data_IF_299606034616
#
_entry.id   IF_299606034616
#
_cell.length_a   1.000
_cell.length_b   1.000
_cell.length_c   1.000
_cell.angle_alpha   90.00
_cell.angle_beta   90.00
_cell.angle_gamma   90.00
#
_symmetry.space_group_name_H-M   'P 1'
#
loop_
_entity.id
_entity.type
_entity.pdbx_description
1 polymer ?
#
# COMPACT_ATOMS: atom_id res chain seq x y z
N UNK A 1 37.17 27.86 -10.49
CA UNK A 1 38.31 27.47 -10.83
C UNK A 1 38.17 27.20 -13.00
N UNK A 2 36.68 27.01 -13.15
CA UNK A 2 36.53 27.21 -14.55
C UNK A 2 37.25 26.06 -15.57
N UNK A 3 37.85 24.64 -14.54
CA UNK A 3 38.54 23.99 -15.10
C UNK A 3 36.81 22.78 -15.85
N UNK A 4 37.39 22.28 -16.83
CA UNK A 4 36.79 21.63 -17.28
C UNK A 4 37.30 19.98 -17.22
N UNK A 5 37.00 18.79 -16.87
CA UNK A 5 37.38 17.73 -16.39
C UNK A 5 36.52 16.34 -17.40
N UNK A 6 37.51 15.83 -18.20
CA UNK A 6 37.05 14.90 -19.25
C UNK A 6 36.61 13.58 -17.83
N UNK A 7 35.87 13.00 -18.04
CA UNK A 7 35.17 11.99 -16.49
C UNK A 7 34.88 10.60 -17.43
N UNK A 8 35.04 10.09 -17.42
CA UNK A 8 34.83 8.54 -17.65
C UNK A 8 33.02 8.10 -16.85
N UNK A 9 32.56 7.76 -17.51
CA UNK A 9 30.63 7.23 -16.65
C UNK A 9 30.70 5.37 -17.25
N UNK A 10 30.70 4.88 -16.28
CA UNK A 10 30.49 3.08 -16.68
C UNK A 10 28.89 3.19 -15.70
N UNK A 11 28.37 2.58 -17.14
CA UNK A 11 26.92 1.85 -16.22
C UNK A 11 27.11 1.02 -14.94
N UNK A 12 25.37 0.71 -14.44
CA UNK A 12 25.75 -0.16 -13.22
C UNK A 12 26.12 -1.38 -13.43
N UNK A 13 25.78 -2.36 -14.37
CA UNK A 13 26.27 -3.12 -14.78
C UNK A 13 27.59 -3.91 -14.81
N UNK A 14 28.37 -2.89 -15.18
CA UNK A 14 29.69 -2.91 -15.42
C UNK A 14 30.78 -2.37 -13.70
N UNK A 15 29.79 -1.68 -12.90
CA UNK A 15 30.21 -1.23 -12.22
C UNK A 15 30.35 -2.78 -11.06
N UNK A 16 29.25 -3.49 -11.21
CA UNK A 16 28.68 -4.59 -10.40
C UNK A 16 29.71 -6.07 -11.24
N UNK A 17 29.94 -5.91 -12.16
CA UNK A 17 30.51 -6.95 -12.54
C UNK A 17 32.20 -7.01 -11.97
N UNK A 18 32.26 -5.50 -12.09
CA UNK A 18 33.97 -5.01 -11.90
C UNK A 18 34.49 -5.39 -10.37
N UNK A 19 33.34 -4.95 -9.24
CA UNK A 19 32.63 -4.96 -7.85
C UNK A 19 33.12 -6.51 -7.47
N UNK A 20 32.04 -7.22 -8.19
CA UNK A 20 32.40 -8.81 -7.91
C UNK A 20 33.92 -9.66 -8.22
N UNK A 21 34.11 -9.10 -9.35
CA UNK A 21 35.67 -10.15 -10.06
C UNK A 21 36.96 -9.20 -9.47
N UNK A 22 37.11 -7.84 -9.05
CA UNK A 22 38.76 -7.60 -9.08
C UNK A 22 38.80 -7.55 -7.30
N UNK A 23 39.84 -8.20 -7.08
CA UNK A 23 40.68 -7.89 -5.90
C UNK A 23 41.02 -6.47 -5.44
N UNK A 24 40.02 -6.06 -4.99
CA UNK A 24 40.84 -4.69 -4.21
C UNK A 24 40.10 -4.40 -3.04
N UNK A 25 40.62 -3.52 -1.95
CA UNK A 25 39.96 -2.97 -1.04
C UNK A 25 38.69 -2.46 -1.40
N UNK A 26 38.50 -1.40 -2.64
CA UNK A 26 37.38 -0.60 -2.96
C UNK A 26 36.34 -1.88 -2.95
N UNK A 27 36.83 -3.13 -3.75
CA UNK A 27 35.66 -3.97 -4.56
C UNK A 27 35.36 -5.04 -3.61
N UNK A 28 36.50 -5.11 -2.41
CA UNK A 28 35.68 -5.55 -0.99
C UNK A 28 34.72 -4.81 -0.57
N UNK A 29 34.73 -3.39 -0.18
CA UNK A 29 33.78 -2.38 0.42
C UNK A 29 32.61 -2.37 -0.37
N UNK A 30 32.74 -2.83 -1.93
CA UNK A 30 31.35 -2.76 -1.98
C UNK A 30 30.32 -3.98 -2.20
N UNK A 31 31.55 -5.27 -1.99
CA UNK A 31 30.74 -6.54 -1.74
C UNK A 31 30.01 -6.78 -0.41
N UNK A 32 30.67 -5.86 0.35
CA UNK A 32 29.89 -5.40 2.10
C UNK A 32 28.83 -5.25 1.78
N UNK A 33 28.67 -3.62 1.06
CA UNK A 33 27.96 -2.78 1.47
C UNK A 33 26.60 -3.71 0.49
N UNK A 34 26.78 -3.91 -0.88
CA UNK A 34 25.82 -4.66 -1.69
C UNK A 34 25.39 -6.18 -0.71
N UNK A 35 26.04 -6.68 -0.56
CA UNK A 35 25.59 -7.99 0.37
C UNK A 35 24.99 -7.67 1.94
N UNK A 36 25.03 -6.56 2.35
CA UNK A 36 24.26 -6.01 3.63
C UNK A 36 22.60 -5.55 3.32
N UNK A 37 22.65 -4.76 1.52
CA UNK A 37 21.70 -4.40 1.10
C UNK A 37 20.55 -5.71 0.54
N UNK A 38 21.40 -6.46 -0.05
CA UNK A 38 20.55 -7.65 -0.32
C UNK A 38 20.00 -8.54 0.57
N UNK A 39 20.82 -8.68 2.18
CA UNK A 39 20.34 -9.36 3.40
C UNK A 39 19.22 -8.97 3.95
N UNK A 40 19.41 -7.35 3.62
CA UNK A 40 17.79 -6.32 4.07
C UNK A 40 16.78 -6.97 3.23
N UNK A 41 16.92 -6.35 2.42
CA UNK A 41 15.68 -6.60 0.95
C UNK A 41 15.58 -8.32 1.14
N UNK A 42 16.41 -9.16 1.19
CA UNK A 42 15.74 -11.01 1.26
C UNK A 42 14.68 -10.83 2.96
N UNK A 43 15.33 -10.30 3.88
CA UNK A 43 14.73 -10.60 5.03
C UNK A 43 13.35 -9.79 5.55
N UNK A 44 13.58 -8.33 5.14
CA UNK A 44 12.28 -7.31 5.46
C UNK A 44 11.44 -7.51 3.96
N UNK A 45 11.88 -7.40 2.52
CA UNK A 45 11.62 -7.53 1.60
C UNK A 45 11.38 -5.73 0.69
N UNK A 46 11.97 -5.14 1.82
CA UNK A 46 12.56 -3.61 1.25
C UNK A 46 13.80 -3.24 1.96
N UNK A 47 14.06 -2.39 1.10
CA UNK A 47 15.46 -1.50 1.21
C UNK A 47 15.46 -0.08 1.77
N UNK A 48 15.31 1.10 2.42
CA UNK A 48 15.32 2.61 2.22
C UNK A 48 16.52 3.35 2.56
N UNK A 49 16.93 3.81 1.72
CA UNK A 49 17.84 4.84 2.17
C UNK A 49 16.96 6.84 2.73
N UNK A 50 17.06 6.21 4.15
CA UNK A 50 16.51 6.96 4.76
C UNK A 50 17.09 8.82 4.47
N UNK A 51 18.19 8.55 4.49
CA UNK A 51 19.00 10.13 4.05
C UNK A 51 18.99 10.83 2.98
N UNK A 52 19.05 9.63 2.05
CA UNK A 52 18.27 10.33 0.95
C UNK A 52 16.61 11.25 0.42
N UNK A 53 16.26 10.21 1.62
CA UNK A 53 14.54 10.74 1.25
C UNK A 53 14.17 11.34 1.90
N UNK A 54 15.22 12.03 3.05
CA UNK A 54 14.57 12.98 4.00
C UNK A 54 15.50 14.58 3.31
N UNK A 55 15.95 14.17 2.10
CA UNK A 55 16.94 15.67 1.51
C UNK A 55 17.04 15.30 -0.16
N UNK A 56 15.44 16.19 -0.41
CA UNK A 56 15.07 16.29 -1.92
C UNK A 56 16.73 16.33 -3.10
N UNK A 57 17.47 17.84 -2.33
CA UNK A 57 18.77 17.83 -2.90
C UNK A 57 19.95 16.64 -3.28
N UNK A 58 19.60 15.36 -2.35
CA UNK A 58 20.35 14.24 -3.09
C UNK A 58 19.79 13.49 -4.05
N UNK A 59 18.66 13.81 -4.76
CA UNK A 59 17.97 13.35 -5.84
C UNK A 59 18.92 13.84 -7.32
N UNK A 60 19.28 12.63 -7.89
CA UNK A 60 19.97 13.13 -9.28
C UNK A 60 18.72 12.49 -10.42
N UNK A 61 17.50 13.84 -10.73
CA UNK A 61 16.70 13.72 -11.50
C UNK A 61 15.31 13.47 -10.42
N UNK A 62 14.47 12.78 -10.68
CA UNK A 62 13.24 12.77 -10.23
C UNK A 62 13.17 12.44 -8.88
N UNK A 63 12.55 13.28 -7.78
CA UNK A 63 12.16 12.52 -6.35
C UNK A 63 11.09 11.46 -6.76
N UNK A 64 11.13 10.02 -5.74
CA UNK A 64 10.64 9.03 -5.83
C UNK A 64 9.70 8.94 -4.58
N UNK A 65 10.06 10.49 -3.70
CA UNK A 65 9.58 10.28 -2.29
C UNK A 65 7.97 9.96 -2.27
N UNK A 66 7.15 10.63 -3.13
CA UNK A 66 5.54 10.76 -3.49
C UNK A 66 5.30 9.03 -3.98
N UNK A 67 6.09 8.61 -4.94
CA UNK A 67 6.00 7.49 -5.54
C UNK A 67 6.23 6.27 -4.34
N UNK A 68 6.76 6.47 -3.41
CA UNK A 68 7.14 5.66 -1.80
C UNK A 68 6.32 5.65 -1.25
N UNK A 69 5.33 6.49 -0.73
CA UNK A 69 4.31 7.12 -0.40
C UNK A 69 2.97 6.32 -0.59
N UNK A 70 2.61 6.48 -2.47
CA UNK A 70 1.64 5.85 -2.79
C UNK A 70 1.67 4.25 -2.86
N UNK A 71 2.70 3.65 -2.86
CA UNK A 71 3.43 2.29 -2.82
C UNK A 71 3.10 1.53 -0.98
N UNK A 72 3.21 2.69 -0.38
CA UNK A 72 2.72 1.87 1.07
C UNK A 72 1.83 2.32 1.59
N UNK A 73 1.05 2.90 0.51
CA UNK A 73 -0.58 2.99 1.19
C UNK A 73 -1.26 2.26 -0.07
N UNK A 74 -0.67 1.74 -0.97
CA UNK A 74 -0.98 0.35 -1.82
C UNK A 74 -1.33 -0.61 -1.01
N UNK A 75 0.25 -0.96 -0.42
CA UNK A 75 -0.08 -1.96 0.61
C UNK A 75 -0.67 -2.07 1.81
N UNK A 76 -0.87 -1.44 2.72
CA UNK A 76 -1.66 -0.87 3.52
C UNK A 76 -2.92 -1.01 3.09
N UNK A 77 -3.92 -0.61 2.20
CA UNK A 77 -4.93 -1.19 1.83
C UNK A 77 -5.68 -2.13 1.16
N UNK A 78 -4.12 -2.59 0.73
CA UNK A 78 -4.37 -4.20 0.38
C UNK A 78 -5.60 -5.13 1.46
N UNK A 79 -6.77 -5.58 0.93
CA UNK A 79 -7.44 -6.74 1.78
C UNK A 79 -7.28 -7.03 2.78
N UNK A 80 -6.29 -8.49 2.83
CA UNK A 80 -6.09 -8.65 3.60
C UNK A 80 -4.88 -7.57 4.97
N UNK A 81 -3.92 -6.74 4.38
CA UNK A 81 -3.36 -6.30 5.51
C UNK A 81 -4.67 -5.27 5.82
N UNK A 82 -5.52 -4.43 5.40
CA UNK A 82 -6.34 -3.73 6.13
C UNK A 82 -7.12 -4.93 7.40
N UNK A 83 -8.08 -5.95 6.61
CA UNK A 83 -8.30 -6.74 7.49
C UNK A 83 -7.60 -7.16 8.32
N UNK A 84 -6.21 -7.59 8.42
CA UNK A 84 -5.99 -7.78 9.51
C UNK A 84 -4.97 -7.13 10.40
N UNK A 85 -5.00 -5.28 10.11
CA UNK A 85 -4.67 -4.27 10.98
C UNK A 85 -6.17 -4.05 11.60
N UNK A 86 -7.31 -4.18 11.13
CA UNK A 86 -9.15 -3.37 11.76
C UNK A 86 -8.82 -4.22 12.71
N UNK A 87 -8.72 -5.65 12.52
CA UNK A 87 -8.65 -6.77 13.29
C UNK A 87 -8.18 -6.84 14.60
N UNK A 88 -6.87 -6.82 14.45
CA UNK A 88 -5.61 -6.60 15.88
C UNK A 88 -6.64 -5.20 15.92
N UNK A 89 -6.42 -4.50 15.82
CA UNK A 89 -7.41 -3.08 16.43
C UNK A 89 -8.35 -3.59 17.33
N UNK A 90 -9.26 -4.30 16.71
CA UNK A 90 -10.52 -4.46 17.30
C UNK A 90 -10.36 -5.14 18.45
N UNK A 91 -9.93 -6.24 18.45
CA UNK A 91 -9.50 -7.06 19.39
C UNK A 91 -8.61 -6.12 20.61
N UNK A 92 -8.06 -5.89 20.06
CA UNK A 92 -7.61 -4.66 21.26
C UNK A 92 -8.94 -3.75 22.17
N UNK A 93 -9.66 -2.89 21.67
CA UNK A 93 -9.95 -1.99 21.98
C UNK A 93 -11.61 -1.98 22.63
N UNK A 94 -12.22 -3.37 21.85
CA UNK A 94 -13.37 -3.39 21.59
C UNK A 94 -14.01 -4.61 22.32
N UNK A 95 -15.22 -4.58 23.23
CA UNK A 95 -15.32 -5.36 24.18
C UNK A 95 -16.42 -6.40 23.81
N UNK A 96 -17.06 -6.20 22.42
CA UNK A 96 -17.76 -7.06 21.94
C UNK A 96 -17.18 -8.00 20.80
N UNK A 97 -15.71 -7.14 20.78
CA UNK A 97 -15.37 -7.96 19.52
C UNK A 97 -14.91 -9.71 19.74
N UNK A 98 -15.63 -10.15 18.16
CA UNK A 98 -15.70 -11.52 18.25
C UNK A 98 -15.27 -12.37 16.73
N UNK A 99 -14.30 -12.65 16.49
CA UNK A 99 -13.72 -12.75 15.06
C UNK A 99 -15.45 -13.47 14.14
N UNK A 100 -16.03 -14.41 15.31
CA UNK A 100 -16.61 -15.17 14.14
C UNK A 100 -18.41 -15.03 14.26
N UNK A 101 -18.13 -13.70 15.17
CA UNK A 101 -19.49 -13.14 15.45
C UNK A 101 -20.09 -12.67 13.85
N UNK A 102 -21.48 -12.64 13.95
CA UNK A 102 -22.12 -12.64 12.41
C UNK A 102 -22.04 -10.90 12.61
N UNK A 103 -22.42 -9.98 13.53
CA UNK A 103 -22.10 -8.64 13.66
C UNK A 103 -20.72 -8.52 13.42
N UNK A 104 -19.48 -9.11 13.96
CA UNK A 104 -17.86 -8.87 13.12
C UNK A 104 -18.30 -8.80 11.78
N UNK A 105 -19.07 -9.94 10.61
CA UNK A 105 -18.76 -9.86 9.37
C UNK A 105 -19.52 -8.97 8.76
N UNK A 106 -20.67 -8.73 9.34
CA UNK A 106 -21.50 -7.75 9.20
C UNK A 106 -21.08 -5.90 8.99
N UNK A 107 -19.80 -5.82 10.01
CA UNK A 107 -19.30 -4.49 10.00
C UNK A 107 -18.10 -4.52 9.47
N UNK A 108 -17.37 -5.73 9.09
CA UNK A 108 -16.62 -5.50 7.94
C UNK A 108 -17.03 -5.25 6.84
N UNK A 109 -18.30 -5.97 6.74
CA UNK A 109 -18.82 -5.32 5.27
C UNK A 109 -19.11 -4.20 4.83
N UNK A 110 -19.80 -3.18 5.85
CA UNK A 110 -20.30 -1.78 5.46
C UNK A 110 -19.23 -0.98 5.89
N UNK A 111 -17.70 -1.51 6.76
CA UNK A 111 -16.76 -0.72 6.27
C UNK A 111 -15.90 -0.53 5.32
N UNK A 112 -16.36 -1.95 4.61
CA UNK A 112 -15.34 -2.00 2.96
C UNK A 112 -16.70 -0.85 2.16
N UNK A 113 -17.98 -1.11 2.25
CA UNK A 113 -18.93 -0.74 1.53
C UNK A 113 -18.86 1.11 1.22
N UNK A 114 -18.17 1.54 2.68
CA UNK A 114 -18.99 2.95 3.48
C UNK A 114 -16.87 3.40 2.91
N UNK A 115 -16.10 2.94 2.49
CA UNK A 115 -15.02 3.47 1.71
C UNK A 115 -14.88 3.14 0.08
N UNK A 116 -15.66 2.40 -0.31
CA UNK A 116 -15.76 2.32 -1.87
C UNK A 116 -17.19 3.17 -1.98
N UNK A 117 -17.95 3.54 -1.79
CA UNK A 117 -18.77 4.67 -1.25
C UNK A 117 -18.24 5.90 -1.51
N UNK A 118 -17.74 6.05 -0.87
CA UNK A 118 -16.80 7.54 -0.23
C UNK A 118 -15.97 8.07 -1.87
N UNK A 119 -15.21 6.52 -2.13
CA UNK A 119 -14.58 6.44 -3.51
C UNK A 119 -15.43 6.75 -4.95
N UNK A 120 -16.19 6.31 -4.98
CA UNK A 120 -17.08 5.73 -6.72
C UNK A 120 -18.70 6.17 -6.46
N UNK A 121 -18.90 6.07 -5.25
CA UNK A 121 -20.39 6.81 -5.16
C UNK A 121 -21.10 5.00 -5.36
N UNK A 122 -20.45 3.68 -5.10
CA UNK A 122 -20.91 2.72 -5.35
C UNK A 122 -20.56 1.56 -4.75
N UNK A 123 -21.25 0.87 -4.03
CA UNK A 123 -21.04 -0.30 -2.65
C UNK A 123 -20.04 -1.53 -3.72
N UNK A 124 -19.14 -2.09 -3.33
CA UNK A 124 -18.35 -3.42 -3.50
C UNK A 124 -18.93 -4.22 -4.56
N UNK A 125 -20.12 -4.07 -4.23
CA UNK A 125 -21.25 -5.13 -5.19
C UNK A 125 -21.88 -4.46 -6.66
N UNK A 126 -22.27 -3.32 -6.03
CA UNK A 126 -22.64 -2.15 -7.60
C UNK A 126 -21.11 -2.24 -8.20
N UNK A 127 -19.87 -1.69 -7.64
CA UNK A 127 -18.98 -1.95 -8.55
C UNK A 127 -18.56 -2.73 -9.45
N UNK A 128 -18.35 -4.47 -8.75
CA UNK A 128 -18.39 -5.79 -9.90
C UNK A 128 -19.36 -5.50 -10.90
N UNK A 129 -21.01 -5.36 -10.65
CA UNK A 129 -21.77 -5.80 -11.13
C UNK A 129 -22.25 -4.72 -12.49
N UNK A 130 -21.43 -3.54 -12.11
CA UNK A 130 -21.49 -2.24 -13.39
C UNK A 130 -19.87 -2.37 -14.50
N UNK A 131 -19.28 -2.95 -13.83
CA UNK A 131 -17.52 -2.99 -14.52
C UNK A 131 -17.08 -4.13 -15.15
N UNK A 132 -18.18 -5.40 -14.37
CA UNK A 132 -17.38 -6.45 -14.84
C UNK A 132 -17.81 -6.83 -16.04
N UNK A 133 -17.07 -7.04 -17.63
CA UNK A 133 -17.65 -7.16 -18.74
C UNK A 133 -17.00 -8.39 -19.36
N UNK A 134 -17.57 -9.40 -19.76
CA UNK A 134 -16.20 -10.06 -20.30
C UNK A 134 -16.45 -9.65 -21.63
N UNK A 135 -17.05 -9.47 -22.75
CA UNK A 135 -16.16 -8.49 -23.92
C UNK A 135 -15.41 -7.45 -23.53
N UNK A 136 -14.86 -6.75 -22.34
CA UNK A 136 -13.78 -6.29 -22.30
C UNK A 136 -12.73 -6.74 -22.00
N UNK A 137 -11.40 -6.31 -22.21
CA UNK A 137 -9.93 -6.25 -22.10
C UNK A 137 -10.03 -6.28 -20.70
N UNK A 138 -9.36 -8.14 -20.21
CA UNK A 138 -9.26 -7.98 -18.91
C UNK A 138 -10.35 -8.61 -18.03
N UNK A 139 -11.64 -8.35 -18.39
CA UNK A 139 -13.27 -9.02 -18.20
C UNK A 139 -13.65 -7.12 -17.61
N UNK A 140 -12.65 -6.15 -17.87
CA UNK A 140 -12.66 -5.02 -16.75
C UNK A 140 -12.38 -4.48 -15.70
N UNK A 141 -11.26 -5.60 -15.77
CA UNK A 141 -10.35 -5.10 -14.11
C UNK A 141 -9.39 -4.25 -14.68
N UNK A 142 -9.06 -3.49 -13.81
CA UNK A 142 -7.75 -2.52 -14.11
C UNK A 142 -6.63 -3.04 -13.14
N UNK A 143 -6.76 -4.31 -12.48
CA UNK A 143 -5.77 -4.92 -11.96
C UNK A 143 -6.10 -6.30 -10.92
N UNK A 144 -5.44 -7.00 -10.89
CA UNK A 144 -5.60 -8.40 -10.08
C UNK A 144 -4.31 -8.82 -10.19
N UNK A 145 -4.04 -10.35 -9.30
CA UNK A 145 -3.04 -10.83 -8.51
C UNK A 145 -1.64 -10.66 -8.90
N UNK A 146 -2.08 -11.06 -11.01
CA UNK A 146 -1.10 -11.18 -11.04
C UNK A 146 -0.53 -10.42 -12.73
N UNK A 147 -1.00 -8.83 -12.68
CA UNK A 147 -1.33 -8.32 -13.03
C UNK A 147 0.09 -7.66 -13.71
N UNK A 148 0.43 -6.97 -15.00
CA UNK A 148 -0.81 -6.95 -16.47
C UNK A 148 -0.44 -8.11 -16.60
N UNK A 149 0.34 -8.90 -17.28
CA UNK A 149 0.99 -9.89 -17.86
C UNK A 149 0.43 -11.48 -17.50
N UNK A 150 0.13 -11.42 -16.16
CA UNK A 150 -0.15 -13.04 -15.29
C UNK A 150 -1.98 -13.17 -15.54
N UNK A 151 -2.17 -14.30 -15.33
CA UNK A 151 -3.57 -15.07 -15.87
C UNK A 151 -4.91 -14.26 -14.54
N UNK A 152 -6.01 -14.35 -15.00
CA UNK A 152 -6.72 -13.34 -13.86
C UNK A 152 -7.19 -15.03 -13.53
N UNK A 153 -7.65 -14.76 -12.45
CA UNK A 153 -8.45 -15.68 -11.59
C UNK A 153 -9.84 -15.70 -11.02
N UNK A 154 -10.91 -16.52 -10.84
CA UNK A 154 -11.83 -16.64 -9.94
C UNK A 154 -11.99 -15.03 -9.05
N UNK A 155 -11.05 -15.67 -8.28
CA UNK A 155 -10.89 -15.24 -6.86
C UNK A 155 -10.25 -13.18 -7.49
N UNK A 156 -10.01 -13.03 -8.38
CA UNK A 156 -9.79 -11.64 -8.66
C UNK A 156 -10.89 -10.80 -9.02
N UNK A 157 -11.59 -11.43 -9.71
CA UNK A 157 -12.98 -11.07 -10.43
C UNK A 157 -14.33 -10.75 -9.20
N UNK A 158 -13.92 -11.13 -8.14
CA UNK A 158 -14.36 -10.68 -6.72
C UNK A 158 -14.04 -9.92 -6.13
N UNK A 159 -13.21 -9.15 -6.43
CA UNK A 159 -12.64 -8.02 -5.76
C UNK A 159 -13.22 -6.68 -6.23
N UNK A 160 -13.92 -5.78 -5.97
CA UNK A 160 -14.34 -4.52 -6.48
C UNK A 160 -13.43 -3.46 -6.34
N UNK A 161 -11.78 -3.72 -5.43
CA UNK A 161 -11.14 -2.79 -5.70
C UNK A 161 -10.25 -3.05 -7.26
N UNK A 162 -10.47 -4.22 -7.90
CA UNK A 162 -9.60 -4.38 -8.95
C UNK A 162 -10.51 -3.96 -10.30
N UNK A 163 -11.40 -3.29 -10.13
CA UNK A 163 -12.35 -2.64 -10.72
C UNK A 163 -12.41 -1.16 -11.13
N UNK A 164 -11.51 -0.21 -10.12
CA UNK A 164 -11.34 1.18 -9.87
C UNK A 164 -9.83 1.43 -10.88
N UNK A 165 -10.73 2.85 -11.24
CA UNK A 165 -9.74 3.59 -11.76
C UNK A 165 -8.86 3.73 -10.86
N UNK A 166 -7.52 4.71 -11.81
CA UNK A 166 -6.31 5.29 -11.08
C UNK A 166 -6.50 6.25 -9.43
N UNK A 167 -7.40 7.06 -10.72
CA UNK A 167 -8.13 8.37 -9.19
C UNK A 167 -8.45 7.88 -8.17
N UNK A 168 -9.35 6.94 -8.41
CA UNK A 168 -10.29 6.21 -7.39
C UNK A 168 -9.80 5.12 -6.19
N UNK A 169 -8.61 4.63 -7.01
CA UNK A 169 -7.19 3.69 -6.32
C UNK A 169 -7.01 4.21 -5.42
N UNK A 170 -5.95 5.56 -5.84
CA UNK A 170 -5.47 6.34 -5.03
C UNK A 170 -6.35 7.09 -3.49
N UNK A 171 -7.50 7.81 -4.41
CA UNK A 171 -8.61 8.21 -3.68
C UNK A 171 -8.36 7.30 -2.15
N UNK A 172 -8.86 5.65 -2.49
CA UNK A 172 -9.00 4.47 -1.81
C UNK A 172 -8.21 4.41 -0.71
N UNK A 173 -6.75 4.56 -1.41
CA UNK A 173 -5.86 3.99 -0.36
C UNK A 173 -5.45 5.14 0.60
N UNK A 174 -5.86 6.24 0.08
CA UNK A 174 -5.48 7.33 0.95
C UNK A 174 -6.35 7.62 2.04
N UNK A 175 -8.16 6.99 1.90
CA UNK A 175 -8.79 6.63 2.75
C UNK A 175 -8.37 6.07 3.88
N UNK A 176 -8.30 4.73 3.02
CA UNK A 176 -7.91 3.78 4.00
C UNK A 176 -7.04 3.93 4.90
N UNK A 177 -5.40 4.25 4.69
CA UNK A 177 -4.27 4.58 5.23
C UNK A 177 -4.74 5.53 6.46
N UNK A 178 -5.74 7.09 6.18
CA UNK A 178 -5.65 7.49 6.91
C UNK A 178 -6.96 7.14 8.18
N UNK A 179 -7.71 6.47 7.86
CA UNK A 179 -8.75 5.47 8.81
C UNK A 179 -8.16 4.77 9.42
N UNK A 180 -6.71 3.95 9.20
CA UNK A 180 -6.12 3.10 9.85
C UNK A 180 -5.52 3.61 10.81
N UNK A 181 -5.03 4.90 10.74
CA UNK A 181 -3.94 5.74 11.75
C UNK A 181 -5.11 6.32 12.43
N UNK A 182 -6.47 6.51 12.06
CA UNK A 182 -7.03 7.24 12.88
C UNK A 182 -7.49 6.20 14.38
N UNK A 183 -7.70 4.89 13.87
CA UNK A 183 -8.62 4.10 14.48
C UNK A 183 -7.33 3.21 15.32
N UNK A 184 -5.82 3.22 15.10
CA UNK A 184 -4.76 2.82 15.99
C UNK A 184 -4.96 4.19 17.02
N UNK A 185 -4.79 5.15 16.58
CA UNK A 185 -4.67 6.09 17.97
C UNK A 185 -5.58 6.21 18.58
N UNK A 186 -7.04 5.70 18.37
CA UNK A 186 -8.15 5.76 19.44
C UNK A 186 -7.76 4.39 20.20
N UNK A 187 -7.44 3.53 19.18
CA UNK A 187 -7.17 1.92 20.26
C UNK A 187 -6.10 2.37 21.34
N UNK A 188 -4.86 3.38 21.16
CA UNK A 188 -3.70 3.64 22.19
C UNK A 188 -4.68 4.26 23.36
N UNK A 189 -5.33 5.17 23.25
CA UNK A 189 -6.28 5.72 23.99
C UNK A 189 -6.78 5.13 25.42
N UNK A 190 -6.62 3.54 25.21
CA UNK A 190 -7.23 2.29 26.18
C UNK A 190 -9.01 2.76 26.12
N UNK A 191 -9.50 3.51 25.18
CA UNK A 191 -10.75 4.13 26.12
C UNK A 191 -11.72 2.64 25.12
N UNK A 192 -12.48 1.63 25.89
CA UNK A 192 -13.44 0.83 25.51
C UNK A 192 -14.19 0.82 24.51
N UNK A 193 -14.88 0.78 23.44
CA UNK A 193 -15.97 0.59 22.71
C UNK A 193 -16.60 -0.34 22.42
N UNK A 194 -17.80 -0.31 21.35
CA UNK A 194 -18.25 -1.29 20.90
C UNK A 194 -18.40 -0.74 19.41
N UNK A 195 -18.57 -2.37 18.93
CA UNK A 195 -18.15 -3.15 17.13
C UNK A 195 -19.35 -1.34 16.70
N UNK A 196 -20.53 -1.00 17.39
CA UNK A 196 -21.42 -0.61 16.94
C UNK A 196 -20.56 1.56 16.72
N UNK A 197 -19.97 1.73 17.99
CA UNK A 197 -19.59 2.68 18.40
C UNK A 197 -17.91 3.23 17.25
N UNK A 198 -17.53 1.80 16.55
CA UNK A 198 -16.44 2.43 15.64
C UNK A 198 -17.19 2.39 13.90
N UNK A 199 -18.53 2.13 13.89
CA UNK A 199 -19.42 2.12 12.88
C UNK A 199 -19.68 3.91 12.72
N UNK A 200 -19.72 4.40 14.09
CA UNK A 200 -20.45 5.52 14.50
C UNK A 200 -19.29 6.73 14.21
N UNK A 201 -17.96 6.42 14.38
CA UNK A 201 -16.49 6.62 14.34
C UNK A 201 -15.79 6.35 12.98
N UNK A 202 -16.31 5.22 11.99
CA UNK A 202 -16.22 5.29 10.20
C UNK A 202 -17.01 6.88 10.04
N UNK A 203 -18.39 6.93 10.34
CA UNK A 203 -19.12 7.81 9.76
C UNK A 203 -19.12 9.41 10.19
N UNK A 204 -18.84 9.46 11.06
CA UNK A 204 -17.52 11.11 11.45
C UNK A 204 -16.34 11.39 11.16
N UNK A 205 -15.56 10.35 10.54
CA UNK A 205 -14.54 10.62 9.85
C UNK A 205 -14.44 10.74 8.33
N UNK A 206 -15.26 10.07 7.65
CA UNK A 206 -15.95 9.92 6.35
C UNK A 206 -16.60 11.45 6.19
N UNK A 207 -17.45 11.89 7.32
CA UNK A 207 -18.23 13.30 7.44
C UNK A 207 -16.95 14.19 7.46
N UNK A 208 -16.34 14.34 8.44
CA UNK A 208 -14.68 14.98 8.62
C UNK A 208 -14.11 15.50 7.44
N UNK A 209 -13.85 14.21 6.51
CA UNK A 209 -13.93 14.18 5.13
C UNK A 209 -14.14 14.57 3.70
N UNK A 210 -15.30 14.98 3.75
CA UNK A 210 -16.29 15.49 3.12
C UNK A 210 -16.76 14.56 2.16
N UNK A 211 -16.63 13.27 2.57
CA UNK A 211 -16.27 11.91 1.84
C UNK A 211 -17.87 10.97 2.32
N UNK A 212 -18.91 11.65 1.85
CA UNK A 212 -20.70 11.32 1.81
C UNK A 212 -21.24 10.35 1.07
#
# INVERSE_FOLDING_TARGET
>A
DGKSYQTKHYNLDAVIAVGYRVNSKRATSFRIWATQILREYIVKGFVLDDERLKNPEYFLGKDYFDEMIERIRDIRSSERRFYQKITDIYAQCSVDYNQNAEITRRFFATVQNKLHWATSHQTAAEIIYSRADHTKPNMGLTTWKHAPEGRIYQADVTIAKNYLGREEMEKLNRLVSMYLDYAENQAKKGIPMTMADWVKRLDAFLQFNEEE
#
